data_IF_151828881967
#
_entry.id   IF_151828881967
#
_cell.length_a   1.000
_cell.length_b   1.000
_cell.length_c   1.000
_cell.angle_alpha   90.00
_cell.angle_beta   90.00
_cell.angle_gamma   90.00
#
_symmetry.space_group_name_H-M   'P 1'
#
loop_
_entity.id
_entity.type
_entity.pdbx_description
1 polymer ?
#
# COMPACT_ATOMS: atom_id res chain seq x y z
N UNK A 1 -25.51 42.31 0.92
CA UNK A 1 -25.31 41.56 -0.37
C UNK A 1 -24.23 39.98 0.34
N UNK A 2 -24.86 39.45 -0.87
CA UNK A 2 -24.66 37.59 -0.74
C UNK A 2 -22.70 37.69 -0.43
N UNK A 3 -21.94 38.50 -1.21
CA UNK A 3 -20.36 38.83 -1.56
C UNK A 3 -20.02 39.07 0.15
N UNK A 4 -20.69 39.73 0.96
CA UNK A 4 -20.07 40.42 2.29
C UNK A 4 -20.35 39.13 3.00
N UNK A 5 -21.48 38.72 2.93
CA UNK A 5 -21.86 37.55 3.77
C UNK A 5 -20.71 36.03 3.80
N UNK A 6 -19.91 36.03 2.36
CA UNK A 6 -19.03 34.96 1.99
C UNK A 6 -17.78 35.37 2.46
N UNK A 7 -17.35 36.93 2.64
CA UNK A 7 -15.85 37.34 3.33
C UNK A 7 -16.26 37.53 4.75
N UNK A 8 -17.12 37.52 4.85
CA UNK A 8 -16.77 37.06 6.62
C UNK A 8 -17.00 35.71 6.83
N UNK A 9 -17.70 35.14 6.50
CA UNK A 9 -17.39 33.37 6.61
C UNK A 9 -16.01 33.08 6.28
N UNK A 10 -15.25 33.39 5.12
CA UNK A 10 -13.69 33.37 4.81
C UNK A 10 -13.01 33.76 5.99
N UNK A 11 -13.13 34.99 6.75
CA UNK A 11 -12.90 35.31 7.48
C UNK A 11 -12.52 34.65 8.92
N UNK A 12 -14.19 34.35 9.23
CA UNK A 12 -14.03 33.71 10.32
C UNK A 12 -13.50 32.06 10.32
N UNK A 13 -13.47 30.97 9.45
CA UNK A 13 -12.53 30.22 9.01
C UNK A 13 -11.17 30.21 9.23
N UNK A 14 -10.53 31.85 9.22
CA UNK A 14 -9.08 31.93 8.97
C UNK A 14 -9.06 32.25 10.66
N UNK A 15 -9.86 32.19 11.61
CA UNK A 15 -9.53 32.97 12.87
C UNK A 15 -9.84 31.70 13.68
N UNK A 16 -10.11 29.69 13.70
CA UNK A 16 -10.28 29.19 14.24
C UNK A 16 -8.65 28.62 14.06
N UNK A 17 -7.66 29.07 14.99
CA UNK A 17 -6.54 29.24 15.40
C UNK A 17 -6.28 27.39 14.89
N UNK A 18 -6.14 26.99 13.84
CA UNK A 18 -5.02 25.90 13.01
C UNK A 18 -3.16 26.39 13.07
N UNK A 19 -2.77 25.65 13.88
CA UNK A 19 -1.43 26.12 13.15
C UNK A 19 -1.18 25.69 11.82
N UNK A 20 -0.20 26.62 11.12
CA UNK A 20 0.86 25.98 10.27
C UNK A 20 0.76 24.41 10.02
N UNK A 21 0.42 24.13 9.10
CA UNK A 21 0.64 22.20 9.10
C UNK A 21 2.21 22.10 8.91
N UNK A 22 2.93 22.86 8.34
CA UNK A 22 4.66 23.04 8.79
C UNK A 22 4.75 22.61 9.94
N UNK A 23 4.51 23.41 11.06
CA UNK A 23 4.43 23.88 12.44
C UNK A 23 3.76 22.39 13.06
N UNK A 24 2.36 22.16 12.50
CA UNK A 24 2.01 20.75 13.46
C UNK A 24 3.01 19.70 13.48
N UNK A 25 3.45 19.57 11.60
CA UNK A 25 4.13 18.46 11.31
C UNK A 25 5.54 18.16 12.17
N UNK A 26 6.44 19.59 12.54
CA UNK A 26 7.42 19.54 13.37
C UNK A 26 7.40 18.74 14.40
N UNK A 27 6.31 19.37 15.34
CA UNK A 27 6.15 18.93 16.16
C UNK A 27 5.34 17.20 16.55
N UNK A 28 4.58 16.83 15.97
CA UNK A 28 4.66 15.84 15.74
C UNK A 28 5.83 14.70 15.14
N UNK A 29 6.57 15.13 14.48
CA UNK A 29 7.90 14.69 14.52
C UNK A 29 8.99 14.35 15.68
N UNK A 30 8.49 15.86 16.19
CA UNK A 30 9.31 15.71 17.54
C UNK A 30 9.24 14.86 18.51
N UNK A 31 7.65 15.01 18.98
CA UNK A 31 6.72 14.04 19.92
C UNK A 31 7.63 12.51 19.71
N UNK A 32 7.18 12.18 18.17
CA UNK A 32 7.51 10.65 17.70
C UNK A 32 9.06 10.44 18.02
N UNK A 33 10.07 11.30 17.68
CA UNK A 33 11.46 11.05 18.19
C UNK A 33 11.43 11.09 19.10
N UNK A 34 11.22 11.63 20.10
CA UNK A 34 10.66 11.35 21.70
C UNK A 34 9.96 9.92 22.53
N UNK A 35 8.89 9.82 21.83
CA UNK A 35 8.25 8.47 22.38
C UNK A 35 9.23 7.28 21.52
N UNK A 36 10.32 7.08 20.50
CA UNK A 36 10.69 5.70 20.22
C UNK A 36 11.68 6.02 20.70
N UNK A 37 12.94 7.16 21.44
CA UNK A 37 13.70 7.13 22.06
C UNK A 37 13.50 6.59 23.71
N UNK A 38 12.43 7.21 24.10
CA UNK A 38 12.06 6.16 25.60
C UNK A 38 11.48 5.00 25.02
N UNK A 39 10.67 4.68 24.26
CA UNK A 39 10.59 3.16 23.73
C UNK A 39 11.35 2.53 23.98
N UNK A 40 12.58 2.75 23.61
CA UNK A 40 14.19 1.97 23.56
C UNK A 40 15.04 2.11 24.67
N UNK A 41 14.43 3.18 25.88
CA UNK A 41 15.32 3.44 27.14
C UNK A 41 14.01 2.09 28.17
N UNK A 42 12.91 2.22 28.29
CA UNK A 42 11.81 1.52 29.48
C UNK A 42 11.71 0.27 28.74
N UNK A 43 11.45 -0.13 27.61
CA UNK A 43 10.96 -1.87 27.43
C UNK A 43 12.13 -2.57 26.97
N UNK A 44 12.77 -3.54 28.03
CA UNK A 44 13.84 -4.46 27.58
C UNK A 44 13.12 -5.53 26.96
N UNK A 45 12.03 -5.60 26.50
CA UNK A 45 11.41 -7.28 25.29
C UNK A 45 12.24 -7.47 24.66
N UNK A 46 12.37 -8.69 24.18
CA UNK A 46 13.43 -9.10 23.37
C UNK A 46 13.44 -8.83 21.99
N UNK A 47 13.98 -8.65 21.26
CA UNK A 47 14.40 -7.81 20.24
C UNK A 47 13.41 -7.64 19.42
N UNK A 48 12.85 -8.93 19.02
CA UNK A 48 11.72 -8.69 17.69
C UNK A 48 10.14 -8.23 18.39
N UNK A 49 9.78 -8.05 19.42
CA UNK A 49 8.86 -7.84 20.28
C UNK A 49 9.08 -6.24 20.51
N UNK A 50 10.23 -5.73 20.50
CA UNK A 50 10.30 -4.27 21.08
C UNK A 50 9.20 -3.30 20.11
N UNK A 51 8.29 -2.44 21.10
CA UNK A 51 7.31 -1.93 20.56
C UNK A 51 8.23 -0.56 20.29
N UNK A 52 9.40 -0.37 20.55
CA UNK A 52 10.21 0.60 19.76
C UNK A 52 10.45 0.60 18.10
N UNK A 53 10.40 -0.87 17.74
CA UNK A 53 10.30 -1.22 16.27
C UNK A 53 9.63 -0.95 15.56
N UNK A 54 8.02 -1.09 16.21
CA UNK A 54 6.93 -0.29 15.29
C UNK A 54 7.08 1.44 15.80
N UNK A 55 7.41 1.78 16.43
CA UNK A 55 7.97 3.59 16.31
C UNK A 55 8.60 3.71 15.43
N UNK A 56 9.76 3.11 14.88
CA UNK A 56 10.86 2.93 14.51
C UNK A 56 10.28 3.13 12.58
N UNK A 57 9.45 2.08 12.24
CA UNK A 57 8.87 1.90 11.25
C UNK A 57 7.85 3.24 11.03
N UNK A 58 7.21 3.61 12.14
CA UNK A 58 6.19 5.04 11.86
C UNK A 58 7.04 6.00 11.78
N UNK A 59 8.21 6.56 11.99
CA UNK A 59 9.03 7.38 12.71
C UNK A 59 9.69 7.63 11.15
N UNK A 60 10.25 6.41 10.44
CA UNK A 60 11.41 6.16 9.45
C UNK A 60 10.82 6.05 7.88
N UNK A 61 8.97 6.05 8.12
CA UNK A 61 8.09 6.19 7.40
C UNK A 61 7.43 7.63 7.04
N UNK A 62 7.30 8.30 7.68
CA UNK A 62 6.80 9.49 7.85
C UNK A 62 7.77 10.42 7.95
N UNK A 63 9.49 10.44 8.12
CA UNK A 63 10.52 10.94 8.17
C UNK A 63 10.71 11.03 6.44
N UNK A 64 10.77 9.47 5.76
CA UNK A 64 10.87 9.70 4.38
C UNK A 64 9.54 10.68 3.24
N UNK A 65 8.51 10.39 3.90
CA UNK A 65 7.68 10.76 3.37
C UNK A 65 8.09 12.33 3.27
N UNK A 66 8.80 13.01 4.40
CA UNK A 66 8.72 14.51 4.79
C UNK A 66 10.09 15.04 3.44
N UNK A 67 10.76 14.00 3.12
CA UNK A 67 12.05 14.13 1.73
C UNK A 67 11.47 15.04 0.79
N UNK A 68 12.66 15.76 0.28
CA UNK A 68 12.33 16.69 -0.76
C UNK A 68 11.71 15.44 -2.25
N UNK A 69 10.68 15.66 -3.06
CA UNK A 69 10.43 15.00 -4.18
C UNK A 69 11.36 14.34 -5.30
N UNK A 70 12.26 15.06 -5.16
CA UNK A 70 13.36 14.46 -5.89
C UNK A 70 14.43 13.15 -5.42
N UNK A 71 14.39 13.33 -3.93
CA UNK A 71 15.16 12.42 -3.14
C UNK A 71 13.57 11.30 -3.28
N UNK A 72 12.57 11.15 -2.46
CA UNK A 72 11.29 10.24 -2.57
C UNK A 72 11.51 9.46 -3.97
N UNK A 73 11.68 10.07 -5.51
CA UNK A 73 11.28 9.45 -6.69
C UNK A 73 12.92 8.35 -6.70
N UNK A 74 14.12 8.44 -5.73
CA UNK A 74 14.80 7.93 -5.76
C UNK A 74 15.00 6.49 -4.58
N UNK A 75 14.77 6.96 -3.66
CA UNK A 75 14.64 6.40 -2.01
C UNK A 75 12.68 6.33 -1.60
N UNK A 76 12.21 5.96 -2.10
CA UNK A 76 10.98 5.23 -2.00
C UNK A 76 10.60 5.42 -0.47
N UNK A 77 9.55 6.15 0.36
CA UNK A 77 9.42 5.98 1.31
C UNK A 77 9.04 4.87 2.17
N UNK A 78 8.34 3.87 1.47
CA UNK A 78 8.36 2.88 1.58
C UNK A 78 9.08 1.59 2.27
N UNK A 79 10.59 2.15 0.81
CA UNK A 79 11.58 1.03 0.44
C UNK A 79 12.55 0.86 2.08
N UNK A 80 12.37 2.06 1.88
CA UNK A 80 13.65 3.05 3.25
C UNK A 80 12.81 2.67 4.10
N UNK A 81 12.04 2.91 4.84
CA UNK A 81 11.40 2.67 6.13
C UNK A 81 11.40 0.72 6.30
N UNK A 82 10.81 0.21 5.54
CA UNK A 82 11.47 -0.98 5.43
C UNK A 82 12.83 -1.44 5.89
N UNK A 83 13.50 -1.07 5.13
CA UNK A 83 15.03 -1.30 5.29
C UNK A 83 15.82 -0.80 6.58
N UNK A 84 15.23 0.31 7.07
CA UNK A 84 15.16 1.30 8.23
C UNK A 84 15.32 0.19 9.72
N UNK A 85 13.99 -0.43 9.29
CA UNK A 85 13.36 -1.62 10.32
C UNK A 85 13.72 -2.93 10.59
N UNK A 86 14.15 -3.49 8.92
CA UNK A 86 14.62 -4.46 9.36
C UNK A 86 16.06 -4.53 10.05
N UNK A 87 17.24 -3.18 8.98
CA UNK A 87 18.30 -3.45 10.30
C UNK A 87 17.98 -2.83 11.50
N UNK A 88 17.41 -2.39 12.04
CA UNK A 88 17.17 -1.95 13.70
C UNK A 88 16.69 -3.56 13.80
N UNK A 89 15.47 -4.26 13.53
CA UNK A 89 15.46 -5.30 14.13
C UNK A 89 16.61 -6.59 14.48
N UNK A 90 17.33 -6.94 13.38
CA UNK A 90 18.89 -7.50 13.07
C UNK A 90 19.55 -6.99 13.95
N UNK A 91 20.14 -5.63 13.97
CA UNK A 91 21.05 -4.84 15.42
C UNK A 91 20.45 -5.63 16.68
N UNK A 92 19.18 -4.98 17.19
CA UNK A 92 18.44 -5.61 18.39
C UNK A 92 18.48 -6.75 18.35
N UNK A 93 18.50 -7.68 17.59
CA UNK A 93 18.50 -9.42 17.68
C UNK A 93 19.68 -10.09 17.68
N UNK A 94 21.10 -8.83 17.31
CA UNK A 94 22.06 -9.53 17.26
C UNK A 94 22.89 -8.96 19.13
N UNK A 95 22.39 -7.99 19.41
CA UNK A 95 22.39 -7.76 20.82
C UNK A 95 21.95 -8.36 21.90
N UNK A 96 21.28 -9.38 21.79
CA UNK A 96 20.20 -10.15 22.61
C UNK A 96 20.77 -11.54 22.30
N UNK A 97 21.75 -11.73 21.35
CA UNK A 97 22.30 -13.25 20.47
C UNK A 97 21.31 -14.44 20.00
N UNK A 98 20.39 -13.43 19.38
CA UNK A 98 18.90 -14.04 18.30
C UNK A 98 19.80 -14.16 16.70
N UNK A 99 19.43 -15.28 16.14
CA UNK A 99 19.38 -15.16 14.89
C UNK A 99 18.90 -14.37 14.37
N UNK A 100 19.34 -13.79 12.70
CA UNK A 100 18.29 -13.14 12.11
C UNK A 100 17.14 -13.71 11.41
N UNK A 101 16.91 -14.59 11.31
CA UNK A 101 15.44 -14.99 11.02
C UNK A 101 14.73 -15.20 11.99
N UNK A 102 15.29 -15.53 13.19
CA UNK A 102 14.63 -15.60 14.65
C UNK A 102 13.72 -13.98 15.02
N UNK A 103 14.87 -12.85 14.84
CA UNK A 103 14.94 -11.36 15.22
C UNK A 103 13.45 -10.99 14.03
N UNK A 104 13.64 -11.09 12.99
CA UNK A 104 12.78 -10.88 11.83
C UNK A 104 11.06 -11.92 12.07
N UNK A 105 10.99 -13.23 12.35
CA UNK A 105 9.97 -13.63 12.46
C UNK A 105 9.03 -12.75 14.11
N UNK A 106 9.71 -13.22 14.88
CA UNK A 106 9.02 -12.16 16.04
C UNK A 106 8.54 -11.08 15.83
N UNK A 107 9.24 -10.27 15.02
CA UNK A 107 8.73 -8.64 14.31
C UNK A 107 8.02 -9.27 13.75
N UNK A 108 7.77 -10.39 12.90
CA UNK A 108 6.29 -9.91 11.25
C UNK A 108 4.92 -11.36 11.87
N UNK A 109 5.37 -12.12 13.09
CA UNK A 109 4.28 -13.15 13.40
C UNK A 109 4.56 -13.93 15.10
N UNK A 110 3.44 -13.70 15.63
CA UNK A 110 3.70 -14.10 16.83
C UNK A 110 2.00 -14.79 17.10
N UNK A 111 1.72 -16.05 16.98
CA UNK A 111 0.89 -16.26 17.67
C UNK A 111 0.10 -16.21 18.66
N UNK A 112 -0.19 -15.64 19.65
CA UNK A 112 -0.88 -15.14 20.35
C UNK A 112 -1.49 -14.40 21.56
N UNK A 113 -2.29 -13.88 21.67
CA UNK A 113 -2.84 -12.41 22.85
C UNK A 113 -2.10 -11.97 23.88
N UNK A 114 -0.95 -13.09 24.33
CA UNK A 114 0.06 -13.00 24.95
C UNK A 114 1.27 -12.37 24.27
N UNK A 115 1.55 -12.35 23.32
CA UNK A 115 2.47 -12.23 22.48
C UNK A 115 3.25 -11.66 21.16
N UNK A 116 2.60 -10.27 21.36
CA UNK A 116 2.17 -9.26 20.27
C UNK A 116 3.37 -8.90 19.71
N UNK A 117 4.45 -9.32 18.66
CA UNK A 117 4.82 -8.62 17.49
C UNK A 117 4.59 -6.76 17.19
N UNK A 118 5.25 -6.16 17.00
CA UNK A 118 5.09 -5.01 16.10
C UNK A 118 4.46 -4.88 14.62
N UNK A 119 4.62 -5.97 14.30
CA UNK A 119 4.03 -6.44 12.71
C UNK A 119 2.38 -6.79 12.85
N UNK A 120 2.32 -7.59 14.08
CA UNK A 120 0.50 -7.50 14.48
C UNK A 120 -0.05 -6.49 15.30
N UNK A 121 0.46 -5.27 15.60
CA UNK A 121 -0.03 -4.39 15.52
C UNK A 121 -0.29 -3.89 14.47
N UNK A 122 0.43 -3.62 13.79
CA UNK A 122 0.06 -3.13 12.39
C UNK A 122 -0.85 -4.18 11.84
N UNK A 123 -1.30 -5.35 11.38
CA UNK A 123 -1.96 -6.39 10.91
C UNK A 123 -3.45 -5.98 11.72
N UNK A 124 -3.35 -5.08 12.98
CA UNK A 124 -4.90 -4.84 13.65
C UNK A 124 -5.15 -3.65 12.64
N UNK A 125 -3.96 -2.46 12.54
CA UNK A 125 -4.26 -0.98 12.33
C UNK A 125 -4.97 -1.40 10.80
N UNK A 126 -4.91 -2.64 9.96
CA UNK A 126 -5.32 -2.61 8.48
C UNK A 126 -6.92 -2.29 8.59
N UNK A 127 -7.54 -3.17 9.73
CA UNK A 127 -9.01 -3.49 9.83
C UNK A 127 -9.79 -1.41 9.78
N UNK A 128 -8.72 -0.59 10.52
CA UNK A 128 -9.21 0.64 10.73
C UNK A 128 -8.94 1.78 9.62
N UNK A 129 -7.98 0.69 9.06
CA UNK A 129 -7.37 1.32 7.66
C UNK A 129 -8.74 0.96 6.93
N UNK A 130 -9.19 0.13 6.37
CA UNK A 130 -10.21 -0.64 5.70
C UNK A 130 -11.57 0.38 5.60
N UNK A 131 -11.75 0.40 7.45
CA UNK A 131 -12.76 1.27 7.87
C UNK A 131 -12.86 2.45 7.19
N UNK A 132 -11.72 3.26 7.23
CA UNK A 132 -11.48 4.71 6.70
C UNK A 132 -11.41 4.59 5.42
N UNK A 133 -10.81 3.50 4.54
CA UNK A 133 -11.59 3.56 3.07
C UNK A 133 -13.10 3.60 3.04
N UNK A 134 -13.42 2.76 3.10
CA UNK A 134 -15.31 2.86 3.19
C UNK A 134 -15.88 4.02 3.43
N UNK A 135 -15.65 5.44 4.49
CA UNK A 135 -15.65 6.10 4.73
C UNK A 135 -15.41 7.22 3.32
N UNK A 136 -14.40 7.38 3.15
CA UNK A 136 -13.98 8.14 1.53
C UNK A 136 -15.21 7.06 0.21
N UNK A 137 -15.47 6.02 0.25
CA UNK A 137 -16.33 5.86 -0.75
C UNK A 137 -17.46 6.11 -0.67
N UNK A 138 -18.20 6.17 0.79
CA UNK A 138 -19.83 6.66 0.81
C UNK A 138 -19.51 8.20 0.79
N UNK A 139 -18.41 9.19 1.06
CA UNK A 139 -18.22 10.64 0.85
C UNK A 139 -18.12 10.69 -0.72
N UNK A 140 -17.73 10.07 -1.86
CA UNK A 140 -17.40 10.11 -3.47
C UNK A 140 -19.00 9.04 -3.63
N UNK A 141 -19.77 8.64 -3.46
CA UNK A 141 -20.60 7.98 -3.67
C UNK A 141 -21.35 8.21 -5.21
N UNK A 142 -21.72 9.72 -5.04
CA UNK A 142 -22.62 10.22 -6.03
C UNK A 142 -21.87 10.22 -7.51
N UNK A 143 -20.15 10.25 -7.18
CA UNK A 143 -19.51 10.23 -8.64
C UNK A 143 -19.28 8.75 -8.69
N UNK A 144 -18.81 7.75 -7.65
CA UNK A 144 -18.88 6.40 -8.32
C UNK A 144 -20.30 5.72 -8.95
N UNK A 145 -21.58 6.26 -8.72
CA UNK A 145 -22.13 5.71 -8.92
C UNK A 145 -22.91 6.34 -10.32
N UNK A 146 -22.72 7.41 -10.34
CA UNK A 146 -22.14 7.91 -12.01
C UNK A 146 -21.17 7.32 -13.36
N UNK A 147 -20.14 6.58 -12.36
CA UNK A 147 -18.91 5.77 -13.42
C UNK A 147 -18.90 4.24 -12.68
N UNK A 148 -20.43 3.79 -12.22
CA UNK A 148 -20.28 2.37 -11.98
C UNK A 148 -19.68 1.53 -13.15
N UNK A 149 -20.58 1.79 -13.91
CA UNK A 149 -20.22 0.47 -15.13
C UNK A 149 -18.73 1.05 -16.13
N UNK A 150 -18.15 1.99 -16.03
CA UNK A 150 -17.16 2.29 -16.29
C UNK A 150 -15.90 1.79 -15.11
N UNK A 151 -16.38 1.70 -13.74
CA UNK A 151 -14.95 1.33 -13.01
C UNK A 151 -15.36 -0.05 -12.93
N UNK A 152 -16.52 -0.65 -12.98
CA UNK A 152 -16.79 -2.67 -13.19
C UNK A 152 -16.01 -2.77 -14.36
N UNK A 153 -16.44 -2.41 -15.44
CA UNK A 153 -15.63 -2.91 -16.84
C UNK A 153 -14.09 -2.27 -16.99
N UNK A 154 -13.66 -1.58 -16.97
CA UNK A 154 -12.17 -1.03 -16.83
C UNK A 154 -11.37 -1.26 -16.10
N UNK A 155 -11.74 -1.94 -14.47
CA UNK A 155 -11.50 -2.62 -13.45
C UNK A 155 -10.84 -4.35 -14.06
N UNK A 156 -12.08 -4.94 -14.55
CA UNK A 156 -12.63 -6.06 -14.76
C UNK A 156 -11.51 -6.76 -16.01
N UNK A 157 -11.48 -5.79 -17.01
CA UNK A 157 -10.97 -6.10 -18.12
C UNK A 157 -8.47 -6.19 -17.69
N UNK A 158 -8.80 -5.25 -16.79
CA UNK A 158 -7.46 -4.49 -16.28
C UNK A 158 -7.06 -6.15 -15.14
N UNK A 159 -7.89 -6.40 -14.72
CA UNK A 159 -7.44 -7.47 -13.82
C UNK A 159 -7.17 -8.45 -14.75
N UNK A 160 -8.65 -8.98 -15.48
CA UNK A 160 -8.42 -10.01 -16.16
C UNK A 160 -6.66 -10.18 -17.19
N UNK A 161 -6.74 -9.07 -18.05
CA UNK A 161 -5.18 -8.14 -18.62
C UNK A 161 -3.85 -9.17 -17.45
N UNK A 162 -4.12 -8.36 -16.29
CA UNK A 162 -2.75 -8.16 -15.45
C UNK A 162 -2.85 -9.51 -15.45
N UNK A 163 -3.28 -10.24 -14.73
CA UNK A 163 -3.81 -11.63 -14.40
C UNK A 163 -3.09 -12.96 -15.11
N UNK A 164 -3.88 -12.69 -16.70
CA UNK A 164 -3.17 -13.76 -17.72
C UNK A 164 -2.19 -13.17 -18.17
N UNK A 165 -2.57 -11.73 -18.59
CA UNK A 165 -1.05 -11.41 -19.56
C UNK A 165 0.35 -11.25 -18.83
N UNK A 166 0.00 -11.21 -17.39
CA UNK A 166 1.57 -11.03 -16.77
C UNK A 166 2.15 -12.59 -16.83
N UNK A 167 1.09 -13.92 -16.46
CA UNK A 167 1.43 -15.26 -16.93
C UNK A 167 2.06 -15.27 -17.69
N UNK A 168 1.54 -15.51 -18.94
CA UNK A 168 1.39 -15.62 -20.18
C UNK A 168 3.56 -14.68 -20.54
N UNK A 169 3.56 -13.73 -20.07
CA UNK A 169 4.68 -12.72 -20.30
C UNK A 169 5.48 -14.06 -20.05
N UNK A 170 5.44 -13.90 -18.26
CA UNK A 170 6.43 -14.88 -17.87
C UNK A 170 6.49 -16.05 -18.29
N UNK A 171 5.53 -16.81 -18.35
CA UNK A 171 5.72 -18.14 -18.97
C UNK A 171 6.61 -17.98 -20.68
N UNK A 172 6.76 -16.82 -21.43
CA UNK A 172 6.82 -16.95 -22.41
C UNK A 172 8.67 -16.25 -22.43
N UNK A 173 9.33 -15.58 -20.98
CA UNK A 173 10.37 -15.22 -21.23
C UNK A 173 11.40 -16.34 -20.06
N UNK A 174 10.55 -17.57 -20.14
CA UNK A 174 11.21 -18.79 -19.70
C UNK A 174 11.33 -19.03 -18.05
N UNK A 175 10.50 -18.27 -17.30
CA UNK A 175 10.24 -17.97 -15.73
C UNK A 175 9.97 -19.19 -15.36
N UNK A 176 10.35 -19.81 -14.78
CA UNK A 176 10.12 -21.19 -13.53
C UNK A 176 8.15 -20.75 -13.37
N UNK A 177 7.52 -22.42 -13.41
CA UNK A 177 6.47 -21.93 -13.53
C UNK A 177 5.74 -21.00 -11.76
N UNK A 178 6.00 -21.43 -11.03
CA UNK A 178 5.94 -21.23 -9.43
C UNK A 178 6.14 -19.25 -9.23
N UNK A 179 7.39 -19.47 -10.02
CA UNK A 179 7.71 -17.49 -10.48
C UNK A 179 6.70 -16.85 -11.11
N UNK A 180 6.16 -17.86 -12.36
CA UNK A 180 5.32 -17.02 -13.01
C UNK A 180 3.68 -16.83 -12.70
N UNK A 181 3.10 -17.70 -11.55
CA UNK A 181 2.34 -17.91 -10.75
C UNK A 181 2.15 -16.76 -9.61
N UNK A 182 3.59 -16.83 -8.71
CA UNK A 182 3.76 -15.47 -8.10
C UNK A 182 3.21 -13.67 -8.69
N UNK A 183 3.36 -14.25 -10.30
CA UNK A 183 3.38 -12.57 -10.60
C UNK A 183 2.08 -12.46 -11.36
N UNK A 184 1.26 -13.37 -11.18
CA UNK A 184 0.04 -13.27 -11.37
C UNK A 184 -0.59 -12.19 -10.36
N UNK A 185 -0.06 -12.37 -9.29
CA UNK A 185 -0.95 -11.39 -8.29
C UNK A 185 0.04 -9.99 -7.62
N UNK A 186 0.48 -9.73 -8.81
CA UNK A 186 1.46 -8.10 -8.76
C UNK A 186 0.47 -7.49 -8.65
N UNK A 187 -0.32 -6.94 -8.44
CA UNK A 187 -1.25 -5.94 -8.91
C UNK A 187 -2.66 -5.70 -7.93
N UNK A 188 -2.80 -6.61 -7.21
CA UNK A 188 -3.34 -7.22 -6.04
C UNK A 188 -2.67 -6.11 -4.32
N UNK A 189 -3.49 -6.20 -3.56
CA UNK A 189 -3.11 -6.14 -2.55
C UNK A 189 -2.77 -7.12 -1.60
N UNK A 190 -1.52 -6.87 -0.55
CA UNK A 190 -0.55 -8.16 -0.17
C UNK A 190 -2.02 -8.97 0.74
N UNK A 191 -2.19 -8.64 1.27
CA UNK A 191 -3.27 -9.76 2.32
C UNK A 191 -4.31 -10.30 1.03
N UNK A 192 -4.58 -10.17 -0.34
CA UNK A 192 -5.52 -10.71 -1.23
C UNK A 192 -4.30 -11.53 -2.23
N UNK A 193 -3.33 -10.95 -2.14
CA UNK A 193 -2.76 -11.48 -2.89
C UNK A 193 -1.90 -13.13 -2.97
N UNK A 194 -1.17 -13.21 -1.01
CA UNK A 194 -0.77 -14.36 -0.09
C UNK A 194 -2.14 -15.02 -0.64
N UNK A 195 -3.52 -14.99 -0.18
CA UNK A 195 -4.46 -15.63 -0.58
C UNK A 195 -4.11 -16.55 -1.96
N UNK A 196 -4.54 -15.56 -3.04
CA UNK A 196 -4.39 -16.29 -4.56
C UNK A 196 -3.00 -16.99 -4.56
N UNK A 197 -2.23 -16.33 -4.53
CA UNK A 197 -0.91 -17.16 -4.22
C UNK A 197 -0.77 -18.44 -3.63
N UNK A 198 -1.52 -18.70 -2.42
CA UNK A 198 -1.80 -20.40 -2.19
C UNK A 198 -2.49 -21.09 -2.76
N UNK A 199 -3.81 -20.49 -3.30
CA UNK A 199 -4.56 -21.49 -4.44
C UNK A 199 -3.79 -21.46 -5.42
N UNK A 200 -2.81 -20.71 -5.71
CA UNK A 200 -1.90 -21.36 -6.97
C UNK A 200 -0.98 -22.25 -6.82
N UNK A 201 -0.29 -22.30 -5.44
CA UNK A 201 0.79 -23.21 -5.16
C UNK A 201 2.18 -22.31 -5.42
N UNK A 202 1.82 -20.75 -5.13
CA UNK A 202 2.89 -19.87 -5.38
C UNK A 202 3.56 -19.76 -3.71
N UNK A 203 5.09 -19.18 -4.05
CA UNK A 203 5.28 -18.47 -2.91
C UNK A 203 4.62 -17.43 -2.30
N UNK A 204 4.08 -17.51 -1.22
CA UNK A 204 3.47 -16.01 -0.50
C UNK A 204 4.30 -15.07 -0.42
N UNK A 205 5.81 -14.74 0.28
CA UNK A 205 6.64 -14.54 0.33
C UNK A 205 7.04 -13.89 -0.90
N UNK A 206 7.26 -14.49 -1.86
CA UNK A 206 7.84 -13.27 -3.07
C UNK A 206 6.88 -12.87 -4.15
N UNK A 207 5.87 -13.49 -3.90
CA UNK A 207 4.24 -12.43 -4.25
C UNK A 207 3.90 -11.17 -3.25
N UNK A 208 4.49 -11.42 -2.13
CA UNK A 208 4.43 -9.76 -1.09
C UNK A 208 5.37 -8.85 -2.00
N UNK A 209 6.59 -9.35 -2.20
CA UNK A 209 7.74 -8.86 -2.59
C UNK A 209 7.35 -8.14 -3.69
N UNK A 210 6.79 -9.19 -4.99
CA UNK A 210 6.61 -8.38 -6.12
C UNK A 210 5.31 -7.40 -6.29
N UNK A 211 4.36 -7.78 -5.33
CA UNK A 211 3.19 -6.42 -5.29
C UNK A 211 3.76 -5.10 -4.64
N UNK A 212 5.02 -5.54 -3.67
CA UNK A 212 5.50 -4.10 -3.12
C UNK A 212 6.39 -3.33 -4.56
N UNK A 213 7.14 -4.50 -5.17
CA UNK A 213 7.57 -3.69 -6.56
C UNK A 213 7.00 -3.06 -7.35
N UNK A 214 6.01 -3.25 -7.82
CA UNK A 214 4.61 -3.11 -8.55
C UNK A 214 4.09 -1.72 -7.94
N UNK A 215 3.40 -1.80 -6.65
CA UNK A 215 3.22 -0.60 -6.24
C UNK A 215 3.86 0.49 -5.96
N UNK A 216 5.41 0.38 -5.64
CA UNK A 216 6.13 1.71 -5.34
C UNK A 216 6.16 2.53 -7.19
N UNK A 217 7.06 1.26 -7.73
CA UNK A 217 6.63 1.34 -8.93
C UNK A 217 5.52 2.68 -9.65
N UNK A 218 4.60 2.27 -9.46
CA UNK A 218 3.38 2.65 -9.97
C UNK A 218 2.71 4.11 -9.22
N UNK A 219 3.42 3.64 -7.63
CA UNK A 219 3.40 5.27 -7.00
C UNK A 219 4.07 6.36 -7.70
N UNK A 220 5.19 6.19 -8.28
CA UNK A 220 6.34 7.04 -8.43
C UNK A 220 6.32 7.17 -9.59
N UNK A 221 6.10 6.49 -10.44
CA UNK A 221 5.75 6.36 -11.92
C UNK A 221 4.70 6.92 -12.57
N UNK A 222 3.61 6.27 -12.15
CA UNK A 222 2.25 5.86 -12.91
C UNK A 222 1.57 7.02 -12.74
N UNK A 223 1.52 8.85 -12.42
CA UNK A 223 1.34 9.78 -12.46
C UNK A 223 1.68 10.06 -13.86
N UNK A 224 3.04 10.22 -14.02
CA UNK A 224 3.84 10.59 -15.07
C UNK A 224 3.60 10.40 -16.31
N UNK A 225 3.47 8.48 -16.27
CA UNK A 225 3.43 7.96 -17.47
C UNK A 225 1.93 7.93 -17.80
N UNK A 226 0.43 8.52 -17.48
CA UNK A 226 -0.63 8.68 -17.40
C UNK A 226 -0.85 10.05 -18.03
N UNK A 227 0.07 11.16 -17.78
CA UNK A 227 0.24 11.98 -18.45
C UNK A 227 0.65 11.91 -20.02
N UNK A 228 1.58 11.48 -20.00
CA UNK A 228 2.34 10.96 -21.45
C UNK A 228 1.77 10.60 -22.15
N UNK A 229 0.87 9.68 -21.57
CA UNK A 229 -0.31 8.38 -22.72
C UNK A 229 -1.58 9.53 -22.75
N UNK A 230 -1.22 10.98 -22.39
CA UNK A 230 -2.59 11.83 -22.84
C UNK A 230 -3.78 11.90 -22.18
N UNK A 231 -3.54 11.34 -20.54
CA UNK A 231 -4.58 11.33 -19.47
C UNK A 231 -4.51 12.64 -19.21
N UNK A 232 -5.40 13.65 -19.04
CA UNK A 232 -5.47 15.21 -19.05
C UNK A 232 -5.37 14.82 -17.08
N UNK A 233 -4.72 16.39 -16.59
CA UNK A 233 -4.24 16.41 -15.06
C UNK A 233 -6.06 16.26 -14.74
N UNK A 234 -7.00 17.01 -15.23
CA UNK A 234 -8.35 16.74 -14.99
C UNK A 234 -9.06 15.83 -15.33
N UNK A 235 -8.67 14.92 -15.77
CA UNK A 235 -9.34 13.47 -15.69
C UNK A 235 -8.83 12.82 -14.18
N UNK A 236 -9.92 12.74 -12.92
CA UNK A 236 -9.70 12.15 -12.07
C UNK A 236 -10.39 10.26 -11.92
N UNK A 237 -10.80 10.20 -12.76
CA UNK A 237 -11.71 8.88 -12.58
C UNK A 237 -10.65 8.20 -13.74
N UNK A 238 -9.77 8.30 -14.85
CA UNK A 238 -8.89 7.90 -15.61
C UNK A 238 -7.61 7.19 -14.79
N UNK A 239 -7.16 8.38 -13.64
CA UNK A 239 -6.36 8.40 -12.68
C UNK A 239 -6.01 7.81 -11.16
N UNK A 240 -7.50 7.32 -10.97
CA UNK A 240 -8.08 7.03 -10.01
C UNK A 240 -8.10 5.26 -10.11
N UNK A 241 -8.37 4.83 -11.73
CA UNK A 241 -8.77 3.54 -11.99
C UNK A 241 -7.65 3.16 -12.51
N UNK A 242 -6.53 3.57 -13.00
CA UNK A 242 -5.38 2.81 -13.30
C UNK A 242 -4.68 2.94 -12.24
N UNK A 243 -4.41 4.25 -11.40
CA UNK A 243 -3.66 4.04 -9.75
C UNK A 243 -4.02 2.49 -9.47
N UNK A 244 -5.40 2.43 -8.67
CA UNK A 244 -5.98 1.44 -8.15
C UNK A 244 -5.73 -0.07 -8.01
N UNK A 245 -6.67 -0.06 -9.76
CA UNK A 245 -6.53 -1.67 -10.30
C UNK A 245 -4.96 -1.61 -10.77
N UNK A 246 -3.76 -0.95 -10.99
CA UNK A 246 -2.48 -1.68 -10.96
C UNK A 246 -1.57 -1.30 -10.06
N UNK A 247 -1.31 -0.13 -9.25
CA UNK A 247 -0.86 0.06 -8.08
C UNK A 247 -1.19 0.06 -6.88
N UNK A 248 -2.46 -0.63 -6.91
CA UNK A 248 -3.45 -1.38 -5.64
C UNK A 248 -2.82 0.18 -4.61
N UNK A 249 -3.43 0.29 -3.39
CA UNK A 249 -2.95 1.10 -1.98
C UNK A 249 -1.46 1.78 -2.09
N UNK A 250 -1.00 1.32 -2.53
CA UNK A 250 0.35 2.36 -2.59
C UNK A 250 0.43 3.72 -3.48
N UNK A 251 0.05 2.99 -4.72
CA UNK A 251 -0.75 4.21 -6.05
C UNK A 251 -1.85 4.77 -5.57
N UNK A 252 -2.67 4.48 -4.60
CA UNK A 252 -3.39 5.24 -4.11
C UNK A 252 -3.11 6.08 -3.36
N UNK A 253 -2.27 6.21 -2.33
CA UNK A 253 -1.89 7.14 -1.40
C UNK A 253 -1.17 7.97 -2.20
N UNK A 254 -0.10 7.68 -3.49
CA UNK A 254 0.10 8.97 -4.19
C UNK A 254 -0.54 9.65 -4.68
N UNK A 255 -1.99 9.64 -4.62
CA UNK A 255 -3.27 10.50 -5.23
C UNK A 255 -3.42 11.09 -4.01
N UNK A 256 -3.46 10.84 -2.72
CA UNK A 256 -4.25 11.43 -1.31
C UNK A 256 -3.63 12.66 -0.70
N UNK A 257 -2.63 13.68 -1.67
CA UNK A 257 -2.07 14.82 -0.88
C UNK A 257 -2.84 16.31 -2.05
N UNK A 258 -2.90 15.29 -3.36
CA UNK A 258 -3.64 16.33 -4.35
C UNK A 258 -4.68 16.44 -4.71
N UNK A 259 -5.42 15.05 -5.13
CA UNK A 259 -6.50 14.57 -5.94
C UNK A 259 -7.61 13.33 -4.88
N UNK A 260 -8.09 14.55 -4.21
CA UNK A 260 -9.70 13.36 -3.64
C UNK A 260 -10.15 12.56 -4.41
N UNK A 261 -10.77 13.24 -5.02
CA UNK A 261 -11.63 12.42 -6.46
C UNK A 261 -10.79 11.35 -6.99
N UNK A 262 -9.79 11.24 -7.48
CA UNK A 262 -9.38 10.22 -8.16
C UNK A 262 -8.89 9.36 -6.77
N UNK A 263 -8.72 9.78 -5.44
CA UNK A 263 -8.25 8.79 -4.83
C UNK A 263 -9.43 7.92 -4.27
N UNK A 264 -10.53 8.74 -4.26
CA UNK A 264 -11.94 7.99 -3.80
C UNK A 264 -12.07 6.48 -4.86
N UNK A 265 -12.45 6.97 -5.99
CA UNK A 265 -12.18 6.11 -7.36
C UNK A 265 -11.07 5.19 -7.06
N UNK A 266 -10.11 5.25 -7.09
CA UNK A 266 -9.04 4.21 -6.81
C UNK A 266 -9.00 3.41 -5.65
N UNK A 267 -9.51 4.03 -4.59
CA UNK A 267 -9.85 3.28 -3.43
C UNK A 267 -10.85 2.07 -4.07
N UNK A 268 -12.11 2.29 -4.73
CA UNK A 268 -12.87 1.32 -5.41
C UNK A 268 -12.33 0.27 -6.34
N UNK A 269 -11.91 1.26 -7.08
CA UNK A 269 -10.69 0.33 -8.42
C UNK A 269 -9.70 -0.83 -7.87
N UNK A 270 -9.17 -0.22 -6.60
CA UNK A 270 -8.58 -0.96 -5.75
C UNK A 270 -9.24 -2.36 -5.11
N UNK A 271 -10.47 -2.11 -4.52
CA UNK A 271 -11.46 -3.50 -3.83
C UNK A 271 -12.08 -4.65 -5.05
N UNK A 272 -12.58 -3.72 -5.99
CA UNK A 272 -13.04 -4.21 -7.35
C UNK A 272 -11.96 -5.09 -7.73
N UNK A 273 -10.76 -4.87 -8.21
CA UNK A 273 -9.48 -5.35 -8.62
C UNK A 273 -9.05 -6.66 -7.56
N UNK A 274 -9.10 -6.27 -6.18
CA UNK A 274 -8.95 -7.80 -5.36
C UNK A 274 -10.23 -8.71 -5.43
N UNK A 275 -11.37 -8.31 -5.14
CA UNK A 275 -12.51 -8.89 -5.49
C UNK A 275 -12.81 -9.92 -6.85
N UNK A 276 -12.16 -9.71 -7.64
CA UNK A 276 -12.20 -10.16 -9.02
C UNK A 276 -10.84 -10.99 -9.41
N UNK A 277 -9.92 -10.95 -9.19
CA UNK A 277 -8.38 -11.68 -8.73
C UNK A 277 -9.09 -12.58 -8.02
N UNK A 278 -9.34 -12.56 -6.34
CA UNK A 278 -9.62 -13.74 -5.94
C UNK A 278 -10.60 -14.51 -6.72
N UNK A 279 -11.93 -13.71 -6.74
CA UNK A 279 -12.86 -14.78 -7.49
C UNK A 279 -12.35 -15.41 -8.61
N UNK A 280 -11.99 -14.90 -9.63
CA UNK A 280 -11.55 -15.61 -10.76
C UNK A 280 -10.30 -16.72 -10.35
N UNK A 281 -9.22 -16.54 -9.52
CA UNK A 281 -8.52 -17.24 -9.05
C UNK A 281 -9.21 -18.67 -8.30
N UNK A 282 -10.07 -18.60 -7.63
CA UNK A 282 -11.12 -19.43 -6.55
C UNK A 282 -11.67 -20.42 -7.97
N UNK A 283 -11.74 -20.11 -9.05
CA UNK A 283 -12.27 -21.29 -10.07
C UNK A 283 -11.06 -22.55 -10.50
N UNK A 284 -11.06 -23.90 -9.87
CA UNK A 284 -10.09 -24.49 -10.67
C UNK A 284 -10.22 -24.42 -12.10
N UNK A 285 -10.62 -24.44 -12.97
CA UNK A 285 -10.36 -23.76 -14.21
C UNK A 285 -9.72 -23.14 -14.71
N UNK A 286 -9.75 -21.99 -14.21
CA UNK A 286 -8.80 -20.74 -14.00
C UNK A 286 -7.54 -21.18 -13.95
N UNK A 287 -7.37 -21.80 -12.42
CA UNK A 287 -6.08 -22.53 -12.17
C UNK A 287 -5.43 -22.95 -13.07
N UNK A 288 -5.88 -24.02 -13.64
CA UNK A 288 -5.22 -24.74 -14.95
C UNK A 288 -4.80 -23.88 -16.18
N UNK A 289 -5.49 -23.18 -16.80
CA UNK A 289 -5.29 -22.23 -17.42
C UNK A 289 -4.19 -21.01 -17.33
N UNK A 290 -4.20 -20.90 -16.19
CA UNK A 290 -2.88 -20.38 -15.40
C UNK A 290 -1.69 -21.10 -15.12
N UNK A 291 -2.02 -22.23 -14.57
CA UNK A 291 -0.76 -23.24 -14.57
C UNK A 291 0.02 -23.18 -16.13
N UNK A 292 -0.89 -23.67 -17.15
CA UNK A 292 -0.80 -23.70 -18.69
C UNK A 292 -0.21 -23.03 -19.29
N UNK A 293 0.02 -21.78 -18.89
CA UNK A 293 0.19 -20.37 -19.36
C UNK A 293 1.65 -20.13 -18.91
N UNK A 294 1.66 -20.84 -17.63
CA UNK A 294 3.20 -20.44 -16.80
C UNK A 294 4.48 -21.57 -17.19
N UNK A 295 3.96 -22.49 -17.94
CA UNK A 295 4.50 -24.05 -18.28
C UNK A 295 5.10 -23.86 -19.56
N UNK A 296 4.89 -22.80 -20.46
CA UNK A 296 5.47 -22.58 -21.86
C UNK A 296 6.38 -22.30 -21.87
N UNK A 297 7.89 -22.48 -20.67
CA UNK A 297 8.60 -22.21 -20.78
C UNK A 297 9.39 -23.08 -21.77
#
# INVERSE_FOLDING_TARGET
>A
GPQRHRAETAKQRHSKGGECPAARRRRLLRAWRAVTAFAFLVLPTRAGKNPALFATTVLSLVGGQSLPKGVTKVLHPLVTCGAITSIAAIALGRLEGMDREKALQDYFRNQGLGNLGPGDLFFGLLNASCCALGVRMFNSRRTLEANLPTLVGATAFSSMLSLFGTTWVAGRAGLPEKVSLMLSQRSVMSSLGIGGAQLLGASPALTVASILVTGVYGASVGKDLLAKFGAPPSAPLVRGLAMGATAHSIGTAALMEGEPEATAISSVALCLAGIIHTFVCAVPSVQNVLKGLASQA
#
